data_IF_769901139138
#
_entry.id   IF_769901139138
#
_cell.length_a   1.000
_cell.length_b   1.000
_cell.length_c   1.000
_cell.angle_alpha   90.00
_cell.angle_beta   90.00
_cell.angle_gamma   90.00
#
_symmetry.space_group_name_H-M   'P 1'
#
loop_
_entity.id
_entity.type
_entity.pdbx_description
1 polymer ?
#
# COMPACT_ATOMS: atom_id res chain seq x y z
N UNK A 1 16.93 24.57 9.18
CA UNK A 1 15.85 25.56 8.53
C UNK A 1 16.24 25.92 7.34
N UNK A 2 17.31 26.69 7.55
CA UNK A 2 17.78 27.33 5.89
C UNK A 2 17.86 26.18 4.46
N UNK A 3 18.32 24.98 5.38
CA UNK A 3 18.91 24.11 3.87
C UNK A 3 17.27 23.45 3.87
N UNK A 4 16.81 23.02 4.84
CA UNK A 4 15.30 22.14 4.45
C UNK A 4 14.99 23.52 3.71
N UNK A 5 14.44 24.50 3.84
CA UNK A 5 13.56 25.55 2.97
C UNK A 5 14.24 25.44 1.03
N UNK A 6 15.56 24.98 1.14
CA UNK A 6 16.02 25.10 -0.40
C UNK A 6 15.58 23.84 -0.57
N UNK A 7 16.18 22.54 -0.22
CA UNK A 7 15.53 21.08 -0.42
C UNK A 7 13.98 21.33 -0.50
N UNK A 8 13.11 22.00 0.00
CA UNK A 8 11.59 21.66 -0.27
C UNK A 8 11.65 22.91 -1.44
N UNK A 9 12.26 24.28 -1.61
CA UNK A 9 11.95 24.74 -2.94
C UNK A 9 12.55 24.05 -4.06
N UNK A 10 13.73 23.11 -4.05
CA UNK A 10 14.10 21.86 -5.23
C UNK A 10 12.82 21.18 -5.22
N UNK A 11 12.28 20.42 -4.72
CA UNK A 11 11.56 19.66 -4.84
C UNK A 11 10.11 20.24 -5.61
N UNK A 12 9.75 21.11 -5.02
CA UNK A 12 8.65 21.81 -5.32
C UNK A 12 8.96 22.44 -7.29
N UNK A 13 10.27 22.84 -7.25
CA UNK A 13 10.32 23.09 -8.52
C UNK A 13 10.49 22.37 -9.93
N UNK A 14 10.44 20.72 -9.15
CA UNK A 14 11.15 19.97 -9.80
C UNK A 14 9.53 19.06 -10.03
N UNK A 15 8.44 19.32 -9.11
CA UNK A 15 7.28 19.09 -9.33
C UNK A 15 6.63 20.06 -10.46
N UNK A 16 7.22 21.34 -10.63
CA UNK A 16 6.05 22.02 -11.23
C UNK A 16 6.76 21.88 -12.84
N UNK A 17 7.97 21.48 -12.83
CA UNK A 17 8.44 20.93 -14.32
C UNK A 17 7.97 19.51 -14.66
N UNK A 18 7.14 18.90 -13.63
CA UNK A 18 6.81 17.76 -14.11
C UNK A 18 8.34 16.28 -14.15
N UNK A 19 9.46 16.88 -13.33
CA UNK A 19 10.51 15.98 -13.36
C UNK A 19 10.62 15.00 -11.99
N UNK A 20 9.25 14.29 -11.91
CA UNK A 20 8.71 13.43 -10.81
C UNK A 20 9.66 12.71 -10.17
N UNK A 21 10.63 12.15 -11.39
CA UNK A 21 11.76 11.02 -11.26
C UNK A 21 12.70 11.49 -10.32
N UNK A 22 13.29 12.69 -10.96
CA UNK A 22 14.18 13.24 -10.38
C UNK A 22 14.18 13.57 -9.09
N UNK A 23 12.90 14.35 -8.38
CA UNK A 23 12.62 14.94 -7.58
C UNK A 23 12.34 13.82 -6.34
N UNK A 24 11.87 12.12 -6.94
CA UNK A 24 11.95 11.13 -6.18
C UNK A 24 13.22 10.40 -5.77
N UNK A 25 14.04 10.82 -6.77
CA UNK A 25 15.05 9.95 -6.37
C UNK A 25 16.30 10.96 -5.38
N UNK A 26 15.65 12.06 -5.79
CA UNK A 26 16.37 12.98 -4.42
C UNK A 26 15.69 12.84 -3.03
N UNK A 27 14.86 12.70 -2.93
CA UNK A 27 13.61 11.94 -1.51
C UNK A 27 14.15 11.03 -1.00
N UNK A 28 13.95 9.99 -2.20
CA UNK A 28 15.00 8.65 -1.34
C UNK A 28 16.43 8.60 -0.99
N UNK A 29 17.21 9.72 -1.86
CA UNK A 29 18.79 9.96 -0.85
C UNK A 29 18.62 10.25 0.58
N UNK A 30 17.66 11.36 0.40
CA UNK A 30 17.56 11.93 1.72
C UNK A 30 16.91 11.23 3.08
N UNK A 31 15.95 11.01 2.29
CA UNK A 31 15.36 10.07 3.04
C UNK A 31 16.02 8.45 4.07
N UNK A 32 17.21 8.01 2.54
CA UNK A 32 17.60 6.63 3.17
C UNK A 32 18.67 7.34 3.96
N UNK A 33 19.69 8.50 4.15
CA UNK A 33 20.47 9.11 4.91
C UNK A 33 21.99 9.04 3.69
N UNK A 34 21.42 8.46 2.40
CA UNK A 34 22.52 8.33 1.45
C UNK A 34 23.01 10.37 0.71
N UNK A 35 22.75 10.52 1.32
CA UNK A 35 23.21 12.15 0.87
C UNK A 35 24.14 12.68 1.41
N UNK A 36 24.84 13.13 0.52
CA UNK A 36 26.30 13.92 1.13
C UNK A 36 26.04 15.06 2.01
N UNK A 37 26.57 15.33 3.56
CA UNK A 37 26.74 16.27 4.48
C UNK A 37 25.45 16.02 5.37
N UNK A 38 25.08 17.25 6.17
CA UNK A 38 24.15 16.93 7.18
C UNK A 38 23.18 17.21 6.26
N UNK A 39 21.90 16.01 7.00
CA UNK A 39 20.46 15.77 6.43
C UNK A 39 19.71 16.93 6.78
N UNK A 40 19.07 17.75 6.50
CA UNK A 40 17.96 18.39 7.41
C UNK A 40 16.86 17.20 8.06
N UNK A 41 16.38 17.75 9.43
CA UNK A 41 15.43 17.35 10.08
C UNK A 41 14.20 17.43 9.12
N UNK A 42 13.22 16.19 9.20
CA UNK A 42 12.05 16.29 8.07
C UNK A 42 12.65 15.90 6.84
N UNK A 43 13.83 15.95 6.38
CA UNK A 43 14.27 15.04 5.18
C UNK A 43 14.18 13.92 5.31
N UNK A 44 14.36 13.33 6.54
CA UNK A 44 14.74 11.65 6.57
C UNK A 44 13.49 11.07 6.97
N UNK A 45 13.59 9.54 6.96
CA UNK A 45 12.41 8.99 6.96
C UNK A 45 11.65 8.70 5.45
N UNK A 46 10.88 8.27 5.71
CA UNK A 46 9.89 8.02 4.06
C UNK A 46 8.96 8.89 4.27
N UNK A 47 8.26 9.28 4.94
CA UNK A 47 6.91 10.53 4.95
C UNK A 47 7.32 11.63 4.05
N UNK A 48 8.68 12.16 3.72
CA UNK A 48 8.65 13.28 2.72
C UNK A 48 8.05 12.54 1.01
N UNK A 49 8.60 11.24 0.73
CA UNK A 49 8.61 10.65 -0.30
C UNK A 49 7.29 9.75 -0.53
N UNK A 50 6.90 9.69 0.36
CA UNK A 50 5.05 9.12 0.66
C UNK A 50 4.32 10.46 0.32
N UNK A 51 4.58 11.49 0.74
CA UNK A 51 3.98 13.28 0.80
C UNK A 51 4.01 13.81 -0.65
N UNK A 52 5.14 13.41 -1.70
CA UNK A 52 5.04 13.31 -2.98
C UNK A 52 4.03 12.21 -3.53
N UNK A 53 4.77 11.26 -3.62
CA UNK A 53 3.89 10.29 -4.26
C UNK A 53 2.07 10.26 -4.62
N UNK A 54 1.71 10.91 -3.23
CA UNK A 54 0.42 10.63 -2.71
C UNK A 54 -0.24 11.92 -3.78
N UNK A 55 0.94 13.15 -4.22
CA UNK A 55 0.30 13.97 -4.88
C UNK A 55 0.24 13.91 -6.53
N UNK A 56 0.91 12.56 -6.77
CA UNK A 56 0.69 12.08 -7.98
C UNK A 56 -0.13 11.63 -8.70
N UNK A 57 -0.48 11.54 -10.27
CA UNK A 57 -1.66 11.26 -10.89
C UNK A 57 -1.89 9.61 -11.15
N UNK A 58 -3.15 9.26 -11.12
CA UNK A 58 -2.83 7.50 -10.98
C UNK A 58 -2.49 7.28 -12.46
N UNK A 59 -2.22 7.98 -13.43
CA UNK A 59 -1.38 7.60 -14.66
C UNK A 59 -0.04 7.38 -14.71
N UNK A 60 0.69 7.86 -13.47
CA UNK A 60 2.10 7.54 -13.05
C UNK A 60 2.34 6.47 -11.96
N UNK A 61 1.14 5.62 -12.28
CA UNK A 61 1.49 4.63 -11.63
C UNK A 61 2.83 3.36 -11.43
N UNK A 62 3.64 3.21 -12.63
CA UNK A 62 4.86 2.12 -12.32
C UNK A 62 5.73 3.26 -11.97
N UNK A 63 5.50 4.50 -11.95
CA UNK A 63 6.87 5.73 -11.22
C UNK A 63 6.13 5.29 -9.56
N UNK A 64 4.88 5.54 -9.23
CA UNK A 64 4.44 5.19 -7.85
C UNK A 64 4.51 3.94 -7.44
N UNK A 65 4.71 2.80 -7.96
CA UNK A 65 4.89 1.72 -7.13
C UNK A 65 6.84 1.39 -7.23
N UNK A 66 7.49 1.98 -8.07
CA UNK A 66 8.98 1.94 -8.18
C UNK A 66 9.42 2.86 -7.20
N UNK A 67 8.77 3.97 -6.69
CA UNK A 67 9.31 4.80 -5.53
C UNK A 67 8.75 4.01 -4.13
N UNK A 68 7.48 3.90 -3.54
CA UNK A 68 6.79 3.96 -2.95
C UNK A 68 7.81 2.23 -2.16
N UNK A 69 8.27 1.71 -2.42
CA UNK A 69 9.05 0.04 -1.95
C UNK A 69 9.47 0.24 -0.67
N UNK A 70 10.90 1.29 -0.93
CA UNK A 70 11.69 1.49 0.19
C UNK A 70 10.82 2.53 1.35
N UNK A 71 9.77 3.18 1.20
CA UNK A 71 8.46 3.51 2.27
C UNK A 71 8.69 2.27 2.72
N UNK A 72 7.94 1.34 2.17
CA UNK A 72 7.17 0.54 2.59
C UNK A 72 7.86 -0.84 3.35
N UNK A 73 8.95 -0.30 3.08
CA UNK A 73 10.26 -1.73 3.64
C UNK A 73 10.60 -0.76 5.28
N UNK A 74 10.93 0.64 5.17
CA UNK A 74 11.07 1.42 6.01
C UNK A 74 9.76 1.58 7.27
N UNK A 75 8.47 1.69 7.18
CA UNK A 75 7.24 1.96 7.54
C UNK A 75 6.35 1.48 6.71
N UNK A 76 5.61 0.07 6.93
CA UNK A 76 4.53 -0.03 5.50
C UNK A 76 3.10 0.84 6.32
N UNK A 77 2.99 1.13 7.64
CA UNK A 77 1.73 2.08 7.97
C UNK A 77 2.18 3.47 7.03
N UNK A 78 3.38 3.91 7.02
CA UNK A 78 3.23 5.84 5.78
C UNK A 78 3.82 4.85 4.83
N UNK A 79 4.00 4.16 4.32
CA UNK A 79 4.00 3.49 2.88
C UNK A 79 2.71 3.22 2.54
N UNK A 80 1.88 2.61 3.52
CA UNK A 80 0.03 2.17 2.45
C UNK A 80 -0.45 3.48 2.54
N UNK A 81 0.17 4.53 3.22
CA UNK A 81 -0.72 5.79 3.04
C UNK A 81 -1.20 6.45 1.53
N UNK A 82 -0.15 5.99 0.35
CA UNK A 82 -0.25 6.05 -0.31
C UNK A 82 -1.17 5.34 -1.38
N UNK A 83 -1.65 4.61 -0.87
CA UNK A 83 -2.60 3.81 -1.53
C UNK A 83 -4.19 3.82 -0.66
N UNK A 84 -3.97 4.05 0.40
CA UNK A 84 -5.22 3.68 1.30
C UNK A 84 -5.85 5.37 1.73
N UNK A 85 -5.35 6.35 1.21
CA UNK A 85 -5.30 7.92 1.34
C UNK A 85 -7.04 7.84 0.93
N UNK A 86 -7.49 8.87 1.55
CA UNK A 86 -8.76 9.45 1.19
C UNK A 86 -9.07 10.45 -0.17
N UNK A 87 -8.26 10.29 -0.83
CA UNK A 87 -8.01 11.11 -1.93
C UNK A 87 -8.67 10.50 -3.43
N UNK A 88 -8.86 11.17 -4.56
CA UNK A 88 -8.78 10.75 -5.46
C UNK A 88 -8.04 10.06 -6.11
N UNK A 89 -6.85 10.60 -6.29
CA UNK A 89 -5.11 9.75 -6.71
C UNK A 89 -5.53 8.46 -6.30
N UNK A 90 -5.52 8.43 -4.98
CA UNK A 90 -5.20 6.75 -4.38
C UNK A 90 -6.39 6.10 -4.70
N UNK A 91 -7.79 6.64 -4.86
CA UNK A 91 -8.98 5.49 -5.51
C UNK A 91 -8.97 5.15 -6.83
N UNK A 92 -8.20 6.06 -7.70
CA UNK A 92 -8.02 5.77 -8.91
C UNK A 92 -6.87 4.81 -9.70
N UNK A 93 -6.08 4.71 -8.68
CA UNK A 93 -4.97 3.87 -9.07
C UNK A 93 -5.17 2.62 -9.56
N UNK A 94 -4.68 1.77 -10.79
CA UNK A 94 -4.90 0.96 -11.06
C UNK A 94 -4.77 -0.73 -9.66
N UNK A 95 -6.15 -0.89 -9.47
CA UNK A 95 -6.02 -1.61 -8.50
C UNK A 95 -5.34 -3.14 -8.34
N UNK A 96 -5.85 -3.74 -9.84
CA UNK A 96 -5.09 -4.77 -9.72
C UNK A 96 -3.03 -4.63 -9.65
N UNK A 97 -2.75 -3.90 -10.49
CA UNK A 97 -1.58 -3.64 -10.51
C UNK A 97 -0.93 -3.54 -8.87
N UNK A 98 -1.53 -2.43 -7.82
CA UNK A 98 -1.29 -2.23 -6.62
C UNK A 98 -1.08 -3.16 -5.85
N UNK A 99 -2.19 -4.17 -5.90
CA UNK A 99 -2.62 -5.84 -5.78
C UNK A 99 -1.37 -6.48 -5.76
N UNK A 100 -0.78 -6.64 -6.83
CA UNK A 100 0.46 -7.53 -7.41
C UNK A 100 1.53 -6.80 -6.71
N UNK A 101 1.64 -5.93 -6.79
CA UNK A 101 3.08 -5.56 -6.39
C UNK A 101 2.78 -5.76 -5.06
N UNK A 102 1.92 -5.35 -4.42
CA UNK A 102 1.79 -5.49 -2.57
C UNK A 102 1.77 -7.18 -2.21
N UNK A 103 1.60 -7.99 -3.09
CA UNK A 103 1.38 -9.38 -2.79
C UNK A 103 2.85 -9.94 -3.20
N UNK A 104 3.67 -8.95 -3.61
CA UNK A 104 5.16 -9.62 -3.39
C UNK A 104 6.37 -9.37 -2.75
N UNK A 105 5.41 -8.30 -1.98
CA UNK A 105 6.72 -7.70 -1.05
C UNK A 105 5.45 -8.20 0.30
N UNK A 106 4.31 -8.33 0.80
CA UNK A 106 3.71 -9.28 2.36
C UNK A 106 2.36 -9.03 1.56
N UNK A 107 2.24 -10.41 2.18
CA UNK A 107 0.79 -10.71 1.89
C UNK A 107 -0.09 -10.09 2.94
N UNK A 108 0.38 -9.75 4.11
CA UNK A 108 -0.39 -8.72 5.12
C UNK A 108 -0.96 -7.28 3.85
N UNK A 109 0.08 -7.06 3.96
CA UNK A 109 -0.22 -5.69 2.88
C UNK A 109 -1.05 -5.75 1.99
N UNK A 110 -1.34 -6.84 1.09
CA UNK A 110 -2.28 -7.44 -0.13
C UNK A 110 -3.13 -7.31 0.57
N UNK A 111 -3.25 -8.14 2.04
CA UNK A 111 -4.84 -8.05 2.87
C UNK A 111 -5.13 -7.29 3.21
N UNK A 112 -4.37 -6.26 3.53
CA UNK A 112 -4.78 -4.36 3.95
C UNK A 112 -5.45 -3.72 3.00
N UNK A 113 -4.96 -3.95 1.91
CA UNK A 113 -4.96 -3.22 0.61
C UNK A 113 -6.47 -3.71 0.29
N UNK A 114 -6.82 -5.16 0.07
CA UNK A 114 -7.86 -5.32 -0.54
C UNK A 114 -9.27 -5.40 0.39
N UNK A 115 -8.74 -5.40 1.54
CA UNK A 115 -10.00 -4.86 3.09
C UNK A 115 -10.85 -3.43 2.72
N UNK A 116 -9.40 -2.47 2.37
CA UNK A 116 -9.67 -1.20 1.84
C UNK A 116 -10.77 -1.48 0.95
N UNK A 117 -10.81 -2.22 0.06
CA UNK A 117 -11.25 -1.67 -1.59
C UNK A 117 -12.40 -2.47 -1.11
N UNK A 118 -12.55 -3.41 -0.39
CA UNK A 118 -13.72 -3.96 -0.46
C UNK A 118 -14.34 -3.60 0.71
N UNK A 119 -14.46 -2.61 1.58
CA UNK A 119 -14.86 -1.92 2.64
C UNK A 119 -14.92 -0.37 2.65
N UNK A 120 -14.25 0.13 2.17
CA UNK A 120 -14.02 1.42 1.96
C UNK A 120 -14.44 1.76 1.21
N UNK A 121 -13.95 1.65 0.09
CA UNK A 121 -14.89 2.29 -1.70
C UNK A 121 -15.79 0.96 -2.24
N UNK A 122 -16.14 0.40 -1.83
CA UNK A 122 -17.08 -0.64 -1.93
C UNK A 122 -16.98 -1.64 -3.16
N UNK A 123 -15.51 -1.76 -3.58
CA UNK A 123 -15.33 -2.38 -4.77
C UNK A 123 -16.09 -4.01 -4.71
N UNK A 124 -16.79 -4.00 -6.21
CA UNK A 124 -17.33 -5.06 -6.43
C UNK A 124 -16.97 -6.60 -7.11
N UNK A 125 -15.77 -5.72 -7.15
CA UNK A 125 -14.81 -6.86 -8.49
C UNK A 125 -14.72 -8.18 -7.73
N UNK A 126 -15.07 -9.45 -8.72
CA UNK A 126 -15.23 -10.60 -7.69
C UNK A 126 -13.91 -11.45 -7.46
N UNK A 127 -12.75 -10.96 -8.47
CA UNK A 127 -11.87 -11.16 -8.49
C UNK A 127 -10.73 -10.92 -6.89
N UNK A 128 -11.03 -9.53 -6.46
CA UNK A 128 -10.53 -9.29 -5.06
C UNK A 128 -11.46 -9.64 -4.00
N UNK A 129 -12.44 -9.97 -4.46
CA UNK A 129 -13.36 -10.45 -3.24
C UNK A 129 -12.62 -12.05 -2.94
N UNK A 130 -12.75 -13.04 -4.65
CA UNK A 130 -12.45 -14.42 -4.07
C UNK A 130 -11.01 -14.19 -3.56
N UNK A 131 -9.93 -13.23 -3.57
CA UNK A 131 -8.21 -13.38 -2.89
C UNK A 131 -8.71 -12.98 -1.96
N UNK A 132 -9.25 -12.03 -1.58
CA UNK A 132 -9.25 -11.93 -0.10
C UNK A 132 -9.77 -13.23 1.12
N UNK A 133 -10.98 -13.71 0.37
CA UNK A 133 -11.01 -15.09 0.94
C UNK A 133 -10.44 -16.00 1.10
N UNK A 134 -9.32 -16.14 0.00
CA UNK A 134 -8.35 -17.17 -0.37
C UNK A 134 -7.41 -16.86 1.01
N UNK A 135 -6.37 -15.78 0.97
CA UNK A 135 -6.10 -15.04 1.46
C UNK A 135 -6.04 -15.37 3.15
N UNK A 136 -7.88 -15.24 3.61
CA UNK A 136 -7.74 -15.46 4.49
C UNK A 136 -7.80 -16.85 5.37
N UNK A 137 -8.50 -17.49 4.34
CA UNK A 137 -8.07 -18.95 4.70
C UNK A 137 -6.83 -19.37 4.85
N UNK A 138 -6.00 -19.08 4.29
CA UNK A 138 -4.31 -19.34 4.10
C UNK A 138 -4.16 -18.90 5.43
N UNK A 139 -3.89 -17.92 5.97
CA UNK A 139 -4.16 -17.38 7.63
C UNK A 139 -4.59 -18.19 8.67
N UNK A 140 -5.85 -18.47 8.28
CA UNK A 140 -6.32 -19.95 9.38
C UNK A 140 -5.42 -20.82 9.42
N UNK A 141 -5.03 -21.05 8.36
CA UNK A 141 -4.62 -22.52 8.10
C UNK A 141 -2.79 -22.54 8.41
N UNK A 142 -2.33 -21.55 8.50
CA UNK A 142 -0.92 -21.36 8.54
C UNK A 142 -0.48 -21.57 10.28
N UNK A 143 0.68 -22.48 10.57
CA UNK A 143 1.09 -22.35 11.76
C UNK A 143 1.66 -21.48 12.38
N UNK A 144 1.89 -20.83 11.78
CA UNK A 144 2.92 -19.40 12.23
C UNK A 144 1.77 -18.57 13.10
N UNK A 145 0.50 -18.73 12.89
CA UNK A 145 -0.46 -17.76 13.80
C UNK A 145 -0.73 -18.49 14.96
N UNK A 146 -0.84 -17.55 16.30
CA UNK A 146 -1.32 -18.01 17.61
C UNK A 146 -2.34 -18.58 17.37
N UNK A 147 -2.90 -19.30 18.16
CA UNK A 147 -4.94 -19.67 18.39
C UNK A 147 -5.88 -18.47 18.40
N UNK A 148 -5.27 -17.61 18.82
CA UNK A 148 -6.20 -16.17 19.09
C UNK A 148 -6.08 -15.28 17.96
N UNK A 149 -4.99 -15.02 16.92
CA UNK A 149 -4.62 -14.50 15.36
C UNK A 149 -5.74 -15.21 15.09
N UNK A 150 -5.71 -16.92 14.76
CA UNK A 150 -6.91 -17.49 14.08
C UNK A 150 -7.97 -17.26 14.07
N UNK A 151 -8.25 -17.31 15.40
CA UNK A 151 -9.58 -16.91 15.94
C UNK A 151 -10.34 -15.90 14.94
N UNK A 152 -9.26 -14.59 15.30
CA UNK A 152 -9.42 -13.52 14.95
C UNK A 152 -9.38 -13.32 13.20
N UNK A 153 -8.89 -14.43 12.40
CA UNK A 153 -9.12 -14.19 10.91
C UNK A 153 -10.20 -14.86 10.44
N UNK A 154 -10.33 -16.44 11.42
CA UNK A 154 -11.70 -16.95 10.93
C UNK A 154 -12.70 -15.95 10.90
N UNK A 155 -12.85 -14.92 12.31
CA UNK A 155 -14.33 -14.61 12.80
C UNK A 155 -14.61 -13.43 11.30
N UNK A 156 -13.16 -12.78 10.75
CA UNK A 156 -13.41 -11.83 9.39
C UNK A 156 -13.70 -12.60 8.58
N UNK A 157 -13.34 -13.58 8.24
CA UNK A 157 -13.87 -14.54 7.13
C UNK A 157 -15.48 -14.90 7.42
N UNK A 158 -15.85 -15.09 8.29
CA UNK A 158 -17.20 -15.55 8.47
C UNK A 158 -17.95 -14.49 8.06
N UNK A 159 -17.46 -13.59 8.81
CA UNK A 159 -18.49 -11.49 8.83
C UNK A 159 -18.27 -11.50 7.37
N UNK A 160 -17.26 -11.80 6.41
CA UNK A 160 -17.05 -11.65 4.86
C UNK A 160 -17.69 -12.70 4.02
N UNK A 161 -18.01 -13.73 4.43
CA UNK A 161 -18.75 -14.62 3.64
C UNK A 161 -20.34 -14.25 3.75
N UNK A 162 -20.84 -13.43 5.17
CA UNK A 162 -22.13 -13.57 5.51
C UNK A 162 -22.61 -12.45 4.64
N UNK A 163 -21.89 -11.42 4.30
CA UNK A 163 -22.06 -10.02 3.60
C UNK A 163 -21.98 -10.11 2.29
N UNK A 164 -20.65 -10.59 1.34
CA UNK A 164 -20.47 -10.68 -0.10
C UNK A 164 -21.15 -11.25 -0.57
N UNK A 165 -21.20 -11.10 -1.99
CA UNK A 165 -22.06 -12.21 -2.82
C UNK A 165 -21.31 -12.28 -4.09
N UNK A 166 -19.90 -11.74 -4.24
CA UNK A 166 -19.39 -11.40 -5.29
C UNK A 166 -18.16 -12.81 -5.60
N UNK A 167 -18.52 -13.53 -4.65
CA UNK A 167 -17.19 -14.97 -4.57
C UNK A 167 -18.29 -16.01 -4.66
N UNK A 168 -16.62 -16.97 -5.06
CA UNK A 168 -17.98 -18.32 -5.14
C UNK A 168 -17.81 -19.07 -4.00
N UNK A 169 -19.02 -19.62 -3.72
CA UNK A 169 -19.10 -20.14 -2.22
C UNK A 169 -18.79 -21.61 -2.52
N UNK A 170 -19.22 -22.10 -3.86
CA UNK A 170 -18.65 -23.87 -3.44
C UNK A 170 -17.36 -23.88 -3.29
N UNK A 171 -16.39 -22.89 -4.45
CA UNK A 171 -14.84 -22.99 -4.35
C UNK A 171 -14.09 -22.68 -3.12
N UNK A 172 -15.08 -21.83 -2.24
CA UNK A 172 -14.66 -21.16 -0.52
C UNK A 172 -14.57 -22.03 0.24
N UNK A 173 -16.00 -22.86 -0.01
CA UNK A 173 -16.16 -24.04 0.78
C UNK A 173 -15.51 -25.19 1.08
N UNK A 174 -14.42 -25.51 -0.13
CA UNK A 174 -13.74 -26.06 -0.26
C UNK A 174 -12.12 -26.05 0.00
N UNK A 175 -12.10 -24.42 0.57
CA UNK A 175 -10.80 -24.35 1.02
C UNK A 175 -11.24 -23.83 2.58
N UNK A 176 -12.55 -23.82 3.04
CA UNK A 176 -12.41 -23.96 4.33
C UNK A 176 -11.98 -25.17 5.24
N UNK A 177 -10.96 -25.19 5.94
CA UNK A 177 -10.65 -26.48 7.06
C UNK A 177 -12.03 -27.03 7.47
N UNK A 178 -11.80 -28.18 7.38
CA UNK A 178 -12.84 -29.19 7.80
C UNK A 178 -13.41 -29.46 9.87
#
# INVERSE_FOLDING_TARGET
>A
LYESERYGDLIDFLHGKRLHRQALELLAKFGNGEAEGEIPEGMQGPERTVGYLKQLQPELIDLILEFVKWPLEQDPEVGMDVFLADSSNAENLDREKVRSFLAGIDTGLEITYLEHLVNELDDKTPTFHQQLVELYVERVQSSLLSAEEKSKVKAKLEAFLGTSRSYSQSQTFRLLPS
#
